data_IF_210462259067
#
_entry.id   IF_210462259067
#
_cell.length_a   1.000
_cell.length_b   1.000
_cell.length_c   1.000
_cell.angle_alpha   90.00
_cell.angle_beta   90.00
_cell.angle_gamma   90.00
#
_symmetry.space_group_name_H-M   'P 1'
#
loop_
_entity.id
_entity.type
_entity.pdbx_description
1 polymer ?
#
# COMPACT_ATOMS: atom_id res chain seq x y z
N UNK A 1 -6.56 9.74 -8.77
CA UNK A 1 -6.15 8.69 -9.37
C UNK A 1 -6.98 8.03 -7.80
N UNK A 2 -7.38 6.82 -8.42
CA UNK A 2 -8.66 5.69 -7.73
C UNK A 2 -8.04 4.76 -6.93
N UNK A 3 -8.21 4.58 -5.46
CA UNK A 3 -8.25 3.44 -4.72
C UNK A 3 -9.18 2.65 -4.59
N UNK A 4 -9.99 2.99 -4.54
CA UNK A 4 -10.89 1.94 -4.50
C UNK A 4 -12.06 2.04 -3.66
N UNK A 5 -13.37 1.98 -2.94
CA UNK A 5 -14.20 2.35 -1.98
C UNK A 5 -14.25 3.55 -2.19
N UNK A 6 -14.46 4.41 -3.37
CA UNK A 6 -14.93 5.92 -3.46
C UNK A 6 -13.64 6.85 -3.19
N UNK A 7 -12.83 6.60 -2.90
CA UNK A 7 -11.34 6.53 -2.13
C UNK A 7 -10.24 7.46 -3.82
N UNK A 8 -10.72 8.71 -3.96
CA UNK A 8 -10.05 9.41 -5.30
C UNK A 8 -9.04 9.90 -4.63
N UNK A 9 -7.78 9.87 -4.91
CA UNK A 9 -6.41 10.92 -4.66
C UNK A 9 -5.93 10.16 -3.09
N UNK A 10 -4.99 10.11 -2.69
CA UNK A 10 -3.71 9.94 -1.85
C UNK A 10 -4.12 10.04 -0.39
N UNK A 11 -4.99 11.48 -0.46
CA UNK A 11 -5.18 11.74 1.06
C UNK A 11 -6.58 10.99 1.43
N UNK A 12 -7.84 11.39 0.35
CA UNK A 12 -8.67 10.18 0.77
C UNK A 12 -8.21 8.45 1.46
N UNK A 13 -7.59 8.18 0.25
CA UNK A 13 -7.24 6.63 0.49
C UNK A 13 -6.64 6.68 2.00
N UNK A 14 -5.48 7.51 1.92
CA UNK A 14 -4.53 7.44 3.52
C UNK A 14 -6.11 7.77 4.74
N UNK A 15 -6.78 8.57 4.45
CA UNK A 15 -7.57 8.67 5.66
C UNK A 15 -8.85 7.65 5.72
N UNK A 16 -8.75 7.00 4.07
CA UNK A 16 -10.17 5.97 4.46
C UNK A 16 -9.65 4.48 5.06
N UNK A 17 -8.55 3.94 4.24
CA UNK A 17 -7.82 2.68 4.50
C UNK A 17 -7.29 2.81 5.76
N UNK A 18 -6.67 3.48 6.75
CA UNK A 18 -5.59 3.45 7.25
C UNK A 18 -6.05 4.57 8.58
N UNK A 19 -6.88 5.60 8.44
CA UNK A 19 -7.35 6.66 9.76
C UNK A 19 -5.86 8.25 9.70
N UNK A 20 -5.39 7.82 8.57
CA UNK A 20 -4.36 8.85 9.06
C UNK A 20 -3.80 10.32 7.44
N UNK A 21 -3.18 11.04 7.94
CA UNK A 21 -3.03 11.92 6.83
C UNK A 21 -1.65 11.62 5.74
N UNK A 22 -1.43 11.83 4.83
CA UNK A 22 -0.74 10.77 3.70
C UNK A 22 0.55 10.96 4.35
N UNK A 23 1.18 12.67 4.48
CA UNK A 23 2.23 12.53 5.49
C UNK A 23 2.76 11.93 6.57
N UNK A 24 1.77 11.11 7.04
CA UNK A 24 2.06 9.88 8.23
C UNK A 24 1.65 8.43 7.62
N UNK A 25 2.07 8.57 6.35
CA UNK A 25 1.51 7.16 5.72
C UNK A 25 2.77 6.83 5.98
N UNK A 26 3.19 5.31 6.77
CA UNK A 26 4.14 4.46 6.64
C UNK A 26 4.38 3.62 5.23
N UNK A 27 6.14 3.33 5.49
CA UNK A 27 6.50 2.37 4.23
C UNK A 27 5.34 1.58 3.66
N UNK A 28 5.24 0.61 4.82
CA UNK A 28 4.10 -0.30 4.42
C UNK A 28 3.05 0.07 4.03
N UNK A 29 2.35 1.00 4.73
CA UNK A 29 0.65 1.61 4.34
C UNK A 29 1.24 2.26 2.98
N UNK A 30 2.21 2.75 2.53
CA UNK A 30 1.99 3.55 1.17
C UNK A 30 2.62 2.62 0.18
N UNK A 31 2.91 1.39 0.52
CA UNK A 31 3.67 0.80 -0.85
C UNK A 31 2.26 -0.30 -1.05
N UNK A 32 1.25 -0.43 0.13
CA UNK A 32 -0.12 -1.09 -0.04
C UNK A 32 -0.85 -0.33 -1.00
N UNK A 33 -0.63 1.25 -0.54
CA UNK A 33 -1.61 1.96 -1.36
C UNK A 33 -0.99 2.01 -2.93
N UNK A 34 -0.06 2.17 -3.34
CA UNK A 34 1.00 1.98 -4.53
C UNK A 34 0.56 0.91 -5.35
N UNK A 35 -0.06 -0.36 -4.63
CA UNK A 35 -0.68 -1.87 -4.84
C UNK A 35 -1.67 -1.81 -6.02
N UNK A 36 -2.82 -0.71 -5.02
CA UNK A 36 -3.93 -0.82 -5.52
C UNK A 36 -4.00 -0.11 -6.76
N UNK A 37 -3.37 0.56 -7.09
CA UNK A 37 -4.03 2.00 -8.06
C UNK A 37 -4.10 1.31 -9.79
N UNK A 38 -3.38 0.04 -9.76
CA UNK A 38 -3.41 -0.60 -10.72
C UNK A 38 -4.98 -0.88 -10.95
N UNK A 39 -5.14 -1.77 -10.14
CA UNK A 39 -6.79 -2.52 -9.97
C UNK A 39 -7.50 -2.98 -8.40
N UNK A 40 -8.27 -1.44 -8.63
CA UNK A 40 -8.22 -1.23 -6.81
C UNK A 40 -9.21 -2.32 -6.08
N UNK A 41 -10.65 -3.25 -7.31
CA UNK A 41 -11.42 -4.26 -6.96
C UNK A 41 -10.50 -5.21 -6.77
N UNK A 42 -9.34 -5.67 -7.77
CA UNK A 42 -8.84 -6.95 -7.46
C UNK A 42 -8.04 -7.05 -6.29
N UNK A 43 -7.46 -5.74 -6.06
CA UNK A 43 -6.35 -5.89 -4.87
C UNK A 43 -7.07 -5.01 -3.63
N UNK A 44 -8.38 -5.45 -3.64
CA UNK A 44 -8.99 -4.79 -2.48
C UNK A 44 -8.58 -5.26 -0.96
N UNK A 45 -8.26 -4.62 -0.32
CA UNK A 45 -7.09 -5.26 1.02
C UNK A 45 -8.53 -5.37 2.05
N UNK A 46 -9.97 -5.03 1.83
CA UNK A 46 -10.80 -6.30 2.69
C UNK A 46 -11.62 -7.36 2.55
N UNK A 47 -11.33 -7.40 1.02
CA UNK A 47 -12.13 -8.71 0.46
C UNK A 47 -11.23 -9.62 -0.11
N UNK A 48 -10.07 -8.82 -0.44
CA UNK A 48 -8.72 -9.50 -1.12
C UNK A 48 -7.73 -9.48 -0.66
N UNK A 49 -7.14 -9.66 0.75
CA UNK A 49 -6.04 -9.12 1.42
C UNK A 49 -4.75 -9.89 0.93
N UNK A 50 -5.04 -11.29 0.70
CA UNK A 50 -3.41 -11.35 0.09
C UNK A 50 -3.30 -11.46 -1.29
N UNK A 51 -4.25 -10.84 -1.91
CA UNK A 51 -3.75 -10.44 -3.24
C UNK A 51 -3.25 -8.87 -3.44
N UNK A 52 -3.86 -8.13 -2.35
CA UNK A 52 -3.35 -6.92 -1.83
C UNK A 52 -1.68 -6.86 -1.54
N UNK A 53 -1.74 -7.84 -0.82
CA UNK A 53 -0.55 -8.28 -0.07
C UNK A 53 0.81 -8.60 -0.89
N UNK A 54 0.36 -9.35 -2.02
CA UNK A 54 0.99 -9.94 -3.17
C UNK A 54 1.29 -8.99 -3.97
N UNK A 55 0.32 -7.81 -3.88
CA UNK A 55 0.86 -6.57 -5.21
C UNK A 55 1.59 -5.48 -3.97
N UNK A 56 1.56 -5.44 -2.89
CA UNK A 56 2.40 -4.63 -2.20
C UNK A 56 4.00 -5.34 -2.44
N UNK A 57 4.17 -6.43 -2.13
CA UNK A 57 5.28 -7.43 -2.49
C UNK A 57 6.07 -6.97 -3.62
N UNK A 58 5.06 -6.44 -4.78
CA UNK A 58 5.97 -6.70 -6.08
C UNK A 58 6.20 -4.98 -5.65
N UNK A 59 5.59 -4.08 -5.50
CA UNK A 59 5.57 -2.47 -5.25
C UNK A 59 7.08 -2.37 -5.03
N UNK A 60 7.27 -3.16 -3.39
CA UNK A 60 8.53 -2.93 -2.66
C UNK A 60 9.91 -3.32 -3.82
N UNK A 61 9.59 -4.58 -4.20
CA UNK A 61 10.84 -5.46 -5.05
C UNK A 61 10.89 -4.14 -6.30
N UNK A 62 10.71 -3.63 -6.93
CA UNK A 62 10.69 -2.78 -7.73
C UNK A 62 11.23 -1.91 -7.38
N UNK A 63 11.03 -1.58 -5.59
CA UNK A 63 11.93 -0.39 -5.12
C UNK A 63 13.13 -0.35 -4.42
N UNK A 64 13.15 -2.01 -4.33
CA UNK A 64 14.14 -2.07 -4.00
C UNK A 64 15.54 -2.43 -5.58
N UNK A 65 14.92 -2.49 -6.37
CA UNK A 65 15.54 -3.26 -7.33
C UNK A 65 15.71 -1.73 -8.08
N UNK A 66 15.39 -1.00 -8.06
CA UNK A 66 15.75 0.65 -8.40
C UNK A 66 16.62 1.83 -7.25
N UNK A 67 16.67 0.90 -6.24
CA UNK A 67 17.74 1.46 -5.33
C UNK A 67 16.65 2.55 -4.36
N UNK A 68 15.44 2.36 -4.46
CA UNK A 68 14.73 3.23 -3.47
C UNK A 68 14.78 2.94 -1.76
N UNK A 69 14.56 1.69 -1.99
CA UNK A 69 15.05 1.01 -0.82
C UNK A 69 16.16 -0.11 -0.55
N UNK A 70 17.08 -0.16 0.23
CA UNK A 70 17.70 -1.61 0.50
C UNK A 70 16.77 -2.94 0.41
N UNK A 71 17.68 -3.82 0.49
CA UNK A 71 16.48 -4.98 0.64
C UNK A 71 15.60 -5.06 2.25
N UNK A 72 16.53 -4.80 2.95
CA UNK A 72 16.35 -4.97 4.51
C UNK A 72 15.08 -4.01 4.84
N UNK A 73 15.53 -2.69 4.26
CA UNK A 73 14.36 -1.84 4.12
C UNK A 73 12.80 -2.15 3.84
N UNK A 74 12.85 -2.67 2.57
CA UNK A 74 11.66 -3.44 1.70
C UNK A 74 11.03 -4.33 2.73
N UNK A 75 11.86 -5.66 3.68
CA UNK A 75 11.66 -6.37 4.24
C UNK A 75 11.48 -5.53 5.26
N UNK A 76 11.27 -5.17 5.71
CA UNK A 76 11.16 -4.02 6.91
C UNK A 76 9.54 -3.64 6.73
N UNK A 77 9.42 -3.02 5.65
CA UNK A 77 7.75 -2.53 5.08
C UNK A 77 7.15 -3.26 4.96
N UNK A 78 7.49 -4.81 4.43
CA UNK A 78 6.60 -5.64 4.17
C UNK A 78 5.96 -6.54 5.81
N UNK A 79 6.87 -6.16 6.17
CA UNK A 79 6.70 -6.94 7.77
C UNK A 79 6.15 -5.73 9.09
N UNK A 80 5.41 -4.64 8.20
CA UNK A 80 4.82 -3.94 9.24
C UNK A 80 3.34 -4.66 9.18
N UNK A 81 2.86 -4.40 10.56
CA UNK A 81 1.22 -5.09 10.60
C UNK A 81 0.44 -3.67 10.33
N UNK A 82 -0.27 -3.78 8.98
CA UNK A 82 -1.04 -3.18 8.85
C UNK A 82 -2.96 -2.91 9.15
N UNK A 83 -3.44 -1.94 9.97
CA UNK A 83 -4.54 -1.93 10.40
C UNK A 83 -5.61 -1.34 9.52
N UNK A 84 -6.26 -2.06 8.75
CA UNK A 84 -7.36 -1.26 8.20
C UNK A 84 -8.10 -0.95 8.93
N UNK A 85 -8.67 0.68 8.71
CA UNK A 85 -9.83 1.31 9.74
C UNK A 85 -11.81 0.54 9.03
#
# INVERSE_FOLDING_TARGET
VYYGHGFYGLADAAHGYFGTAPERLTWGQATMLAGLVQAPSAYDPYTHLDLARQRQRHVIDRLVATHVFTAAEGDAAFAETLKLR
#
